data_IF_502412123173
#
_entry.id   IF_502412123173
#
_cell.length_a   1.000
_cell.length_b   1.000
_cell.length_c   1.000
_cell.angle_alpha   90.00
_cell.angle_beta   90.00
_cell.angle_gamma   90.00
#
_symmetry.space_group_name_H-M   'P 1'
#
loop_
_entity.id
_entity.type
_entity.pdbx_description
1 polymer ?
#
# COMPACT_ATOMS: atom_id res chain seq x y z
N UNK A 1 44.48 31.07 -6.03
CA UNK A 1 43.80 30.84 -4.81
C UNK A 1 42.31 30.68 -4.93
N UNK A 2 42.27 29.52 -5.52
CA UNK A 2 40.81 28.87 -6.24
C UNK A 2 39.87 28.60 -5.49
N UNK A 3 38.41 29.45 -4.75
CA UNK A 3 37.44 29.32 -4.31
C UNK A 3 36.48 29.07 -5.37
N UNK A 4 36.71 27.31 -5.46
CA UNK A 4 35.46 26.26 -6.34
C UNK A 4 34.27 26.46 -4.83
N UNK A 5 33.73 27.40 -5.02
CA UNK A 5 32.43 26.94 -4.49
C UNK A 5 31.51 25.80 -5.10
N UNK A 6 32.24 25.00 -4.63
CA UNK A 6 30.85 23.83 -4.95
C UNK A 6 29.95 23.72 -4.57
N UNK A 7 28.72 24.03 -5.07
CA UNK A 7 27.40 24.45 -4.94
C UNK A 7 27.28 22.97 -5.13
N UNK A 8 26.65 22.27 -3.41
CA UNK A 8 26.81 21.15 -3.06
C UNK A 8 25.19 21.06 -3.14
N UNK A 9 24.39 20.70 -4.23
CA UNK A 9 23.51 20.21 -4.54
C UNK A 9 23.87 18.90 -4.03
N UNK A 10 23.09 18.21 -2.97
CA UNK A 10 22.28 17.29 -2.47
C UNK A 10 21.59 16.68 -3.63
N UNK A 11 22.23 15.25 -3.39
CA UNK A 11 21.18 14.51 -4.10
C UNK A 11 19.63 14.17 -3.71
N UNK A 12 19.02 14.83 -4.60
CA UNK A 12 17.39 15.42 -4.85
C UNK A 12 17.01 13.87 -4.81
N UNK A 13 16.26 13.23 -3.66
CA UNK A 13 16.22 11.93 -3.80
C UNK A 13 15.22 12.12 -5.02
N UNK A 14 15.46 10.75 -5.66
CA UNK A 14 14.56 11.43 -7.04
C UNK A 14 13.21 11.13 -6.41
N UNK A 15 12.06 11.59 -6.67
CA UNK A 15 10.99 11.86 -6.55
C UNK A 15 10.29 10.64 -7.10
N UNK A 16 9.03 9.84 -6.68
CA UNK A 16 8.90 8.51 -6.98
C UNK A 16 8.32 8.80 -8.41
N UNK A 17 8.51 7.95 -9.47
CA UNK A 17 8.12 7.44 -10.83
C UNK A 17 6.54 7.55 -10.68
N UNK A 18 5.84 8.65 -12.01
CA UNK A 18 4.59 8.25 -12.25
C UNK A 18 4.10 7.27 -11.59
N UNK A 19 4.69 5.57 -12.46
CA UNK A 19 4.19 4.34 -12.24
C UNK A 19 4.44 3.88 -10.76
N UNK A 20 5.57 4.29 -9.77
CA UNK A 20 5.19 4.49 -8.38
C UNK A 20 4.23 4.89 -7.59
N UNK A 21 3.98 6.50 -7.78
CA UNK A 21 2.82 6.55 -7.30
C UNK A 21 1.53 6.17 -7.80
N UNK A 22 1.04 5.65 -9.22
CA UNK A 22 0.40 5.13 -9.54
C UNK A 22 0.25 3.44 -9.03
N UNK A 23 1.16 3.12 -8.60
CA UNK A 23 0.57 1.59 -7.50
C UNK A 23 0.65 2.04 -6.34
N UNK A 24 1.04 2.98 -5.68
CA UNK A 24 0.63 3.64 -4.50
C UNK A 24 -0.16 3.83 -4.11
N UNK A 25 -1.19 4.51 -5.18
CA UNK A 25 -2.42 5.25 -5.12
C UNK A 25 -3.32 4.12 -5.71
N UNK A 26 -3.10 3.54 -6.91
CA UNK A 26 -4.19 2.49 -7.34
C UNK A 26 -3.97 1.40 -5.63
N UNK A 27 -3.14 1.15 -5.01
CA UNK A 27 -3.44 -0.55 -3.92
C UNK A 27 -4.03 0.97 -2.97
N UNK A 28 -4.02 1.55 -2.45
CA UNK A 28 -4.58 2.50 -1.06
C UNK A 28 -6.32 2.58 -1.92
N UNK A 29 -6.29 2.77 -2.91
CA UNK A 29 -7.63 3.05 -3.18
C UNK A 29 -8.36 1.56 -3.20
N UNK A 30 -7.62 0.66 -3.84
CA UNK A 30 -8.43 -0.51 -3.88
C UNK A 30 -8.73 -0.77 -2.45
N UNK A 31 -8.07 -0.94 -1.57
CA UNK A 31 -7.95 -1.46 -0.57
C UNK A 31 -9.39 -0.75 0.56
N UNK A 32 -9.05 0.45 0.31
CA UNK A 32 -10.46 1.21 0.79
C UNK A 32 -12.04 1.31 0.27
N UNK A 33 -11.62 0.40 -1.18
CA UNK A 33 -12.89 0.57 -1.78
C UNK A 33 -13.63 -1.11 -1.33
N UNK A 34 -12.83 -1.78 -1.81
CA UNK A 34 -13.35 -3.13 -1.33
C UNK A 34 -13.27 -3.39 -0.11
N UNK A 35 -12.54 -2.64 1.28
CA UNK A 35 -13.01 -2.82 2.29
C UNK A 35 -14.03 -2.31 2.86
N UNK A 36 -14.35 -0.93 2.17
CA UNK A 36 -15.55 -0.06 2.59
C UNK A 36 -16.68 -1.12 2.13
N UNK A 37 -16.60 -1.39 0.89
CA UNK A 37 -17.63 -2.69 0.16
C UNK A 37 -18.38 -4.04 1.22
N UNK A 38 -17.04 -4.32 1.72
CA UNK A 38 -16.83 -5.51 2.66
C UNK A 38 -17.39 -5.32 3.95
N UNK A 39 -17.22 -3.89 4.43
CA UNK A 39 -17.96 -3.47 5.83
C UNK A 39 -19.45 -3.34 5.90
N UNK A 40 -19.60 -2.67 4.66
CA UNK A 40 -21.29 -2.18 4.41
C UNK A 40 -22.18 -3.40 3.67
N UNK A 41 -21.49 -3.81 3.00
CA UNK A 41 -22.43 -5.43 1.93
C UNK A 41 -21.28 -6.75 2.10
N UNK A 42 -21.10 -6.98 2.99
CA UNK A 42 -19.98 -8.10 2.69
C UNK A 42 -20.38 -9.40 2.00
N UNK A 43 -21.65 -9.24 2.19
CA UNK A 43 -22.42 -10.93 1.26
C UNK A 43 -22.39 -10.13 -0.21
N UNK A 44 -22.53 -8.91 -0.55
CA UNK A 44 -22.63 -9.12 -2.20
C UNK A 44 -21.31 -8.75 -2.33
N UNK A 45 -20.31 -8.11 -1.43
CA UNK A 45 -18.78 -7.98 -1.42
C UNK A 45 -18.69 -9.16 -1.50
N UNK A 46 -18.40 -10.19 -1.15
CA UNK A 46 -17.58 -11.22 -1.30
C UNK A 46 -18.28 -12.40 -2.53
N UNK A 47 -19.37 -12.49 -3.27
CA UNK A 47 -19.94 -12.40 -4.23
C UNK A 47 -19.62 -12.13 -5.43
N UNK A 48 -19.11 -10.86 -5.39
CA UNK A 48 -18.20 -10.53 -6.63
C UNK A 48 -16.52 -11.15 -6.58
N UNK A 49 -16.04 -11.97 -5.52
CA UNK A 49 -14.53 -12.19 -5.59
C UNK A 49 -14.92 -14.18 -5.69
N UNK A 50 -16.29 -14.46 -5.82
CA UNK A 50 -17.02 -15.63 -5.42
C UNK A 50 -17.18 -16.54 -4.42
N UNK A 51 -16.64 -15.82 -3.03
CA UNK A 51 -16.28 -16.24 -1.66
C UNK A 51 -17.44 -16.66 -1.58
N UNK A 52 -17.58 -18.15 -0.66
CA UNK A 52 -18.46 -18.73 -0.44
C UNK A 52 -19.12 -18.29 1.56
N UNK A 53 -19.14 -17.05 1.36
CA UNK A 53 -19.47 -16.84 2.80
C UNK A 53 -21.10 -16.99 3.74
N UNK A 54 -21.71 -17.63 4.55
CA UNK A 54 -22.48 -18.47 4.79
C UNK A 54 -22.45 -16.85 5.69
N UNK A 55 -24.43 -16.47 5.61
CA UNK A 55 -25.04 -15.31 6.48
C UNK A 55 -24.43 -15.56 8.29
N UNK A 56 -24.19 -16.29 8.37
CA UNK A 56 -24.07 -16.34 10.05
C UNK A 56 -22.41 -16.26 10.27
N UNK A 57 -21.63 -15.64 8.92
CA UNK A 57 -20.09 -15.68 9.40
C UNK A 57 -19.60 -13.95 8.50
N UNK A 58 -21.06 -13.29 8.38
CA UNK A 58 -20.92 -11.97 7.99
C UNK A 58 -20.18 -11.14 8.92
N UNK A 59 -19.63 -11.03 10.05
CA UNK A 59 -19.29 -10.87 10.80
C UNK A 59 -17.46 -10.85 10.08
N UNK A 60 -17.25 -11.96 10.02
CA UNK A 60 -15.93 -11.97 9.51
C UNK A 60 -15.65 -11.09 8.37
N UNK A 61 -16.56 -11.25 7.03
CA UNK A 61 -16.50 -10.19 5.78
C UNK A 61 -16.01 -8.73 6.52
N UNK A 62 -16.97 -8.17 7.13
CA UNK A 62 -16.38 -6.95 8.41
C UNK A 62 -15.14 -6.80 8.56
N UNK A 63 -14.71 -7.96 9.30
CA UNK A 63 -13.30 -7.42 9.74
C UNK A 63 -12.70 -7.58 8.87
N UNK A 64 -12.68 -8.73 8.18
CA UNK A 64 -11.90 -8.47 6.58
C UNK A 64 -12.12 -6.90 6.00
N UNK A 65 -13.57 -6.40 5.58
CA UNK A 65 -12.70 -4.83 5.48
C UNK A 65 -12.92 -3.79 6.35
N UNK A 66 -13.02 -3.84 7.29
CA UNK A 66 -12.34 -2.74 8.20
C UNK A 66 -10.79 -2.96 7.94
N UNK A 67 -10.06 -4.31 8.46
CA UNK A 67 -8.38 -4.53 7.59
C UNK A 67 -8.13 -3.67 6.99
N UNK A 68 -8.74 -3.77 5.33
CA UNK A 68 -8.48 -3.08 4.50
C UNK A 68 -8.78 -1.67 4.18
N UNK A 69 -9.63 -1.32 4.87
CA UNK A 69 -9.74 0.29 5.28
C UNK A 69 -8.71 0.55 5.89
N UNK A 70 -8.30 -0.18 7.14
CA UNK A 70 -6.99 0.67 7.72
C UNK A 70 -5.60 0.99 7.67
N UNK A 71 -5.54 -0.41 6.64
CA UNK A 71 -4.28 -0.42 5.47
C UNK A 71 -4.62 0.44 4.46
N UNK A 72 -4.94 0.11 3.79
CA UNK A 72 -5.29 1.73 3.09
C UNK A 72 -5.14 3.08 3.03
N UNK A 73 -5.85 2.97 4.32
CA UNK A 73 -6.02 4.45 5.19
C UNK A 73 -4.77 5.18 5.72
N UNK A 74 -3.98 3.85 6.18
CA UNK A 74 -2.26 4.11 6.46
C UNK A 74 -1.69 4.44 5.45
N UNK A 75 -1.54 3.21 4.08
CA UNK A 75 -0.87 3.58 3.16
C UNK A 75 -1.15 5.24 2.41
N UNK A 76 -2.43 5.37 2.07
CA UNK A 76 -2.60 7.06 2.00
C UNK A 76 -2.21 7.77 3.05
N UNK A 77 -2.25 7.92 4.11
CA UNK A 77 -1.86 8.97 4.87
C UNK A 77 -0.49 8.77 5.27
N UNK A 78 0.91 7.87 5.25
CA UNK A 78 2.28 7.63 5.20
C UNK A 78 2.50 8.41 3.24
N UNK A 79 1.96 8.17 2.52
CA UNK A 79 1.95 8.48 0.68
C UNK A 79 1.90 10.18 0.85
N UNK A 80 0.70 10.76 1.25
CA UNK A 80 0.47 12.08 1.12
C UNK A 80 1.38 12.88 2.45
N UNK A 81 1.63 12.18 3.42
CA UNK A 81 2.58 12.62 4.24
C UNK A 81 4.02 13.09 3.74
N UNK A 82 4.61 11.89 3.03
CA UNK A 82 5.84 11.88 2.15
C UNK A 82 5.95 12.85 1.11
N UNK A 83 4.71 13.24 -0.11
CA UNK A 83 5.18 13.69 -1.06
C UNK A 83 4.58 15.13 -0.39
N UNK A 84 3.83 15.40 0.82
CA UNK A 84 3.89 16.95 1.15
C UNK A 84 4.93 17.09 1.47
N UNK A 85 6.23 16.89 2.31
CA UNK A 85 7.40 17.06 2.61
C UNK A 85 8.41 17.09 0.97
N UNK A 86 7.66 16.61 -0.10
CA UNK A 86 8.46 17.07 -1.36
C UNK A 86 8.92 17.97 -1.70
N UNK A 87 7.60 18.49 -1.04
CA UNK A 87 7.30 19.72 -2.29
C UNK A 87 7.76 21.55 -1.77
N UNK A 88 7.94 21.11 -0.01
CA UNK A 88 8.38 22.25 0.85
C UNK A 88 9.17 22.81 0.70
N UNK A 89 10.84 22.04 -0.24
CA UNK A 89 12.03 22.82 -0.18
C UNK A 89 12.33 24.14 -0.99
N UNK A 90 11.96 25.03 -0.92
CA UNK A 90 13.13 26.06 -0.55
C UNK A 90 14.51 26.08 0.10
N UNK A 91 15.33 26.78 -0.08
CA UNK A 91 16.56 26.75 0.59
C UNK A 91 16.36 26.73 1.99
N UNK A 92 17.17 25.77 2.68
CA UNK A 92 16.52 25.83 4.20
C UNK A 92 18.35 26.39 4.93
N UNK A 93 18.50 27.16 5.92
CA UNK A 93 19.14 27.27 6.63
C UNK A 93 19.88 25.94 7.37
N UNK A 94 21.11 25.82 7.53
CA UNK A 94 21.84 24.59 7.74
C UNK A 94 21.11 23.59 9.14
N UNK A 95 20.62 24.36 10.29
CA UNK A 95 19.87 23.75 11.04
C UNK A 95 18.33 23.36 10.82
N UNK A 96 18.04 23.83 9.63
CA UNK A 96 16.82 23.52 9.39
C UNK A 96 16.55 22.14 8.24
N UNK A 97 18.08 22.42 7.39
CA UNK A 97 18.16 21.07 6.75
C UNK A 97 18.29 20.13 7.64
N UNK A 98 19.06 19.77 8.34
CA UNK A 98 19.47 18.24 9.01
C UNK A 98 18.25 18.03 9.68
N UNK A 99 17.29 18.62 10.31
CA UNK A 99 15.79 18.84 10.96
C UNK A 99 14.76 17.82 9.46
N UNK A 100 14.89 19.30 8.52
CA UNK A 100 14.21 18.66 7.59
C UNK A 100 14.61 17.02 6.82
N UNK A 101 15.91 17.20 6.96
CA UNK A 101 16.36 15.62 6.02
C UNK A 101 15.93 14.24 6.73
N UNK A 102 15.91 14.56 8.52
CA UNK A 102 15.32 13.75 9.53
C UNK A 102 13.89 13.34 9.37
N UNK A 103 13.51 14.26 9.37
CA UNK A 103 11.32 14.14 8.56
C UNK A 103 11.35 13.65 7.82
N UNK A 104 11.99 13.54 6.71
CA UNK A 104 11.47 12.86 5.20
C UNK A 104 12.00 11.39 5.40
N UNK A 105 13.36 11.43 6.07
CA UNK A 105 13.24 10.04 6.60
C UNK A 105 12.34 9.06 6.99
N UNK A 106 11.88 9.83 7.95
CA UNK A 106 10.95 9.48 8.58
C UNK A 106 9.71 9.00 8.33
N UNK A 107 8.97 9.90 7.47
CA UNK A 107 8.17 9.76 6.54
C UNK A 107 8.48 8.74 4.99
N UNK A 108 9.70 8.62 4.41
CA UNK A 108 9.86 7.57 3.72
C UNK A 108 9.53 6.08 4.27
N UNK A 109 10.79 5.66 5.46
CA UNK A 109 10.80 4.57 6.35
C UNK A 109 8.99 4.16 7.25
N UNK A 110 7.79 5.35 7.40
CA UNK A 110 6.71 5.22 7.58
C UNK A 110 6.24 4.55 6.18
N UNK A 111 5.90 4.94 5.01
CA UNK A 111 5.52 4.71 3.98
C UNK A 111 6.03 3.45 3.42
N UNK A 112 7.33 3.06 3.58
CA UNK A 112 8.13 1.76 3.20
C UNK A 112 7.30 0.67 3.80
N UNK A 113 6.98 1.19 5.69
CA UNK A 113 6.59 -0.06 6.38
C UNK A 113 5.16 -0.01 5.72
N UNK A 114 4.41 0.40 5.71
CA UNK A 114 3.08 0.75 5.09
C UNK A 114 2.88 -0.19 3.64
N UNK A 115 3.51 -0.11 3.04
CA UNK A 115 3.87 -1.07 1.67
C UNK A 115 4.46 -2.57 2.10
N UNK A 116 4.89 -2.85 3.05
CA UNK A 116 5.60 -3.86 3.71
C UNK A 116 4.37 -4.52 4.05
N UNK A 117 3.32 -3.85 5.42
CA UNK A 117 2.53 -4.72 5.28
C UNK A 117 1.55 -4.63 4.19
N UNK A 118 0.93 -4.15 3.67
CA UNK A 118 0.44 -4.40 2.43
C UNK A 118 0.77 -6.23 1.65
N UNK A 119 2.20 -5.79 1.58
CA UNK A 119 2.84 -7.00 0.97
C UNK A 119 2.98 -8.30 1.88
N UNK A 120 3.03 -8.25 2.93
CA UNK A 120 2.73 -9.19 3.84
C UNK A 120 1.52 -9.83 4.06
N UNK A 121 0.56 -8.71 4.09
CA UNK A 121 -1.04 -8.96 4.20
C UNK A 121 -1.34 -9.98 2.77
N UNK A 122 -0.93 -9.36 1.68
CA UNK A 122 -1.55 -9.92 0.38
C UNK A 122 -0.60 -11.76 0.29
N UNK A 123 0.75 -11.83 0.44
CA UNK A 123 1.04 -12.85 1.16
C UNK A 123 0.20 -13.99 1.82
N UNK A 124 -0.12 -13.37 2.84
CA UNK A 124 -0.86 -14.12 3.63
C UNK A 124 -2.00 -15.02 2.95
N UNK A 125 -2.54 -14.05 2.56
CA UNK A 125 -3.84 -13.84 1.60
C UNK A 125 -3.65 -15.05 0.41
N UNK A 126 -3.42 -14.97 -0.27
CA UNK A 126 -2.59 -15.82 -1.35
C UNK A 126 -2.35 -16.95 -1.06
N UNK A 127 -1.99 -17.58 0.34
CA UNK A 127 -1.36 -18.48 0.95
C UNK A 127 -2.41 -19.50 1.61
N UNK A 128 -3.57 -18.53 2.45
CA UNK A 128 -5.05 -18.82 2.47
C UNK A 128 -5.42 -19.19 1.27
N UNK A 129 -5.82 -18.75 -0.06
CA UNK A 129 -6.46 -19.01 -1.20
C UNK A 129 -6.07 -20.12 -1.57
N UNK A 130 -4.86 -20.74 -1.67
CA UNK A 130 -3.66 -21.54 -2.00
C UNK A 130 -4.25 -22.91 -1.45
N UNK A 131 -3.74 -22.86 -0.02
CA UNK A 131 -4.02 -24.22 0.70
C UNK A 131 -5.84 -24.30 0.42
N UNK A 132 -6.54 -23.61 0.63
CA UNK A 132 -8.23 -23.79 0.31
C UNK A 132 -8.14 -24.23 -0.97
N UNK A 133 -7.79 -24.33 -2.04
CA UNK A 133 -7.78 -24.48 -3.41
C UNK A 133 -7.31 -26.29 -3.56
N UNK A 134 -6.17 -26.20 -2.76
CA UNK A 134 -5.60 -27.70 -2.73
C UNK A 134 -6.75 -28.67 -2.04
N UNK A 135 -7.36 -27.80 -1.28
CA UNK A 135 -8.68 -28.57 0.19
C UNK A 135 -9.84 -29.08 -1.35
N UNK A 136 -10.03 -28.39 -2.50
CA UNK A 136 -10.83 -28.23 -3.20
C UNK A 136 -12.47 -27.59 -2.58
N UNK A 137 -11.62 -26.96 -1.58
CA UNK A 137 -12.84 -25.69 -0.65
C UNK A 137 -13.54 -24.50 -1.31
N UNK A 138 -12.71 -24.38 -2.83
CA UNK A 138 -12.77 -23.37 -3.72
C UNK A 138 -13.10 -23.19 -4.84
N UNK A 139 -13.93 -22.29 -5.45
CA UNK A 139 -14.27 -22.24 -7.02
C UNK A 139 -13.37 -21.85 -7.24
N UNK A 140 -13.33 -21.88 -9.11
CA UNK A 140 -12.23 -21.55 -9.78
C UNK A 140 -12.41 -19.78 -10.00
N UNK A 141 -13.66 -19.66 -9.92
CA UNK A 141 -13.91 -17.94 -9.68
C UNK A 141 -13.32 -16.98 -8.49
N UNK A 142 -13.06 -18.03 -7.92
CA UNK A 142 -12.50 -17.28 -6.33
C UNK A 142 -10.72 -17.42 -6.62
N UNK A 143 -10.17 -18.73 -7.14
CA UNK A 143 -8.72 -18.50 -7.74
C UNK A 143 -8.79 -17.16 -8.79
N UNK A 144 -9.39 -17.03 -9.57
CA UNK A 144 -8.85 -16.36 -10.50
C UNK A 144 -9.21 -14.60 -10.01
N UNK A 145 -10.64 -14.53 -9.42
CA UNK A 145 -10.80 -13.15 -8.75
C UNK A 145 -9.65 -13.10 -7.24
N UNK A 146 -9.96 -13.72 -6.28
CA UNK A 146 -9.43 -13.39 -5.32
C UNK A 146 -7.40 -13.82 -5.83
N UNK A 147 -6.77 -14.94 -6.33
CA UNK A 147 -5.67 -14.82 -6.79
C UNK A 147 -4.79 -14.05 -7.27
N UNK A 148 -5.86 -13.79 -8.53
CA UNK A 148 -5.55 -12.37 -9.07
C UNK A 148 -5.25 -11.34 -8.79
N UNK A 149 -6.30 -10.73 -7.94
CA UNK A 149 -5.98 -9.30 -7.39
C UNK A 149 -4.98 -9.62 -6.37
N UNK A 150 -4.94 -10.71 -5.80
CA UNK A 150 -3.89 -10.80 -4.41
C UNK A 150 -2.15 -10.90 -5.01
N UNK A 151 -2.28 -11.84 -6.24
CA UNK A 151 -1.08 -11.10 -6.88
C UNK A 151 -0.26 -9.61 -7.30
N UNK A 152 -1.40 -9.16 -7.71
CA UNK A 152 -1.68 -8.06 -8.43
C UNK A 152 -1.10 -7.06 -7.40
N UNK A 153 -1.80 -7.06 -6.21
CA UNK A 153 -1.75 -6.06 -4.91
C UNK A 153 -0.17 -6.07 -4.44
N UNK A 154 0.33 -7.42 -4.50
CA UNK A 154 1.39 -7.91 -4.25
C UNK A 154 2.62 -7.09 -4.77
N UNK A 155 2.48 -7.56 -6.31
CA UNK A 155 3.49 -7.01 -7.47
C UNK A 155 3.45 -5.57 -7.43
N UNK A 156 2.35 -5.17 -6.73
CA UNK A 156 2.27 -3.34 -7.08
C UNK A 156 2.99 -2.90 -5.34
N UNK A 157 2.82 -3.52 -4.44
CA UNK A 157 3.63 -3.17 -3.34
C UNK A 157 5.16 -3.40 -3.62
N UNK A 158 5.28 -4.66 -4.28
CA UNK A 158 6.86 -5.02 -4.80
C UNK A 158 7.43 -3.87 -5.30
N UNK A 159 6.50 -3.28 -6.33
CA UNK A 159 7.07 -2.69 -6.95
C UNK A 159 7.42 -1.32 -6.55
N UNK A 160 6.62 -1.10 -5.80
CA UNK A 160 6.60 0.37 -4.90
C UNK A 160 8.07 0.56 -3.86
N UNK A 161 8.16 -0.79 -3.29
CA UNK A 161 9.12 -1.04 -2.33
C UNK A 161 10.88 -0.47 -2.89
N UNK A 162 10.58 -0.95 -4.11
CA UNK A 162 11.94 -1.43 -4.45
C UNK A 162 12.20 0.06 -5.70
N UNK A 163 11.20 1.15 -5.93
CA UNK A 163 11.08 2.42 -6.22
C UNK A 163 12.03 3.52 -4.98
N UNK A 164 11.40 2.91 -4.22
CA UNK A 164 11.43 3.81 -3.12
C UNK A 164 12.89 3.63 -2.11
#
# INVERSE_FOLDING_TARGET
>A
MESSSASQFAPQEPQPTFMTKAFITALADVRIFIGAAAVILPLPAASLFGLPIASASRSLGQFYGAREIAIGGLLFASYNSYIKSSKEDGIPLKATRDATNATIIERKEALKNALWVCLLVDTIDLGCIAVNAFRGELGLRTLWMGGGAGVAGAVFAASALRAL
#
